data_IF_238970258339
#
_entry.id   IF_238970258339
#
_cell.length_a   1.000
_cell.length_b   1.000
_cell.length_c   1.000
_cell.angle_alpha   90.00
_cell.angle_beta   90.00
_cell.angle_gamma   90.00
#
_symmetry.space_group_name_H-M   'P 1'
#
loop_
_entity.id
_entity.type
_entity.pdbx_description
1 polymer ?
#
# COMPACT_ATOMS: atom_id res chain seq x y z
N UNK A 1 12.38 9.88 26.73
CA UNK A 1 12.77 9.52 25.14
C UNK A 1 11.33 9.48 24.44
N UNK A 2 11.95 9.84 22.71
CA UNK A 2 10.83 9.65 21.63
C UNK A 2 10.38 8.63 21.21
N UNK A 3 9.20 7.99 21.50
CA UNK A 3 8.89 6.88 20.44
C UNK A 3 9.36 7.04 19.20
N UNK A 4 9.39 6.03 17.86
CA UNK A 4 9.59 6.20 16.79
C UNK A 4 8.08 6.63 16.44
N UNK A 5 8.09 8.31 15.88
CA UNK A 5 6.31 8.13 15.16
C UNK A 5 6.01 7.55 13.79
N UNK A 6 5.05 6.71 13.66
CA UNK A 6 4.81 6.29 12.62
C UNK A 6 3.22 6.50 11.74
N UNK A 7 3.50 7.34 10.81
CA UNK A 7 2.20 8.06 10.04
C UNK A 7 1.87 7.03 9.36
N UNK A 8 0.69 6.28 9.47
CA UNK A 8 0.39 5.96 7.36
C UNK A 8 -0.89 6.82 7.01
N UNK A 9 -0.56 7.21 5.71
CA UNK A 9 -1.23 8.39 5.19
C UNK A 9 -1.71 8.03 3.51
N UNK A 10 -2.69 8.51 2.91
CA UNK A 10 -2.61 7.83 1.40
C UNK A 10 -0.87 8.78 0.50
N UNK A 11 -0.69 8.10 -0.16
CA UNK A 11 0.21 7.98 -0.87
C UNK A 11 -0.13 9.49 -2.24
N UNK A 12 1.46 10.30 -2.60
CA UNK A 12 1.60 11.15 -3.74
C UNK A 12 2.30 10.59 -4.57
N UNK A 13 1.76 11.39 -5.81
CA UNK A 13 2.76 11.55 -6.69
C UNK A 13 4.57 11.66 -6.50
N UNK A 14 4.70 12.70 -5.14
CA UNK A 14 6.11 12.71 -4.87
C UNK A 14 6.50 10.98 -4.06
N UNK A 15 5.64 10.41 -3.88
CA UNK A 15 6.02 9.27 -3.19
C UNK A 15 6.52 8.31 -3.55
N UNK A 16 6.45 8.41 -5.08
CA UNK A 16 6.86 7.11 -6.65
C UNK A 16 8.24 6.68 -5.92
N UNK A 17 9.18 7.63 -6.44
CA UNK A 17 10.35 7.29 -5.90
C UNK A 17 10.87 6.25 -4.74
N UNK A 18 10.32 6.89 -3.32
CA UNK A 18 10.25 6.17 -2.29
C UNK A 18 9.44 4.45 -2.83
N UNK A 19 8.44 4.74 -3.04
CA UNK A 19 7.79 3.61 -2.98
C UNK A 19 8.35 1.95 -4.34
N UNK A 20 9.03 2.85 -5.31
CA UNK A 20 9.86 2.48 -6.36
C UNK A 20 10.81 1.36 -5.45
N UNK A 21 11.62 2.74 -4.64
CA UNK A 21 12.73 1.44 -3.46
C UNK A 21 12.18 -0.02 -2.70
N UNK A 22 10.93 0.61 -2.31
CA UNK A 22 10.37 -0.88 -1.43
C UNK A 22 10.06 -1.69 -2.63
N UNK A 23 9.32 -1.71 -3.69
CA UNK A 23 9.12 -2.51 -4.48
C UNK A 23 10.37 -3.53 -5.21
N UNK A 24 11.40 -2.35 -5.12
CA UNK A 24 12.45 -3.58 -6.23
C UNK A 24 13.40 -4.42 -4.70
N UNK A 25 13.11 -3.85 -3.35
CA UNK A 25 13.98 -4.70 -2.50
C UNK A 25 13.14 -5.84 -2.11
N UNK A 26 11.82 -5.73 -2.47
CA UNK A 26 10.94 -6.95 -2.29
C UNK A 26 10.32 -7.72 -3.31
N UNK A 27 10.40 -7.37 -4.57
CA UNK A 27 9.83 -8.31 -5.72
C UNK A 27 11.11 -8.72 -7.12
N UNK A 28 12.13 -7.57 -6.64
CA UNK A 28 13.26 -7.81 -7.77
C UNK A 28 12.33 -7.51 -9.16
N UNK A 29 12.90 -8.71 -9.93
CA UNK A 29 12.28 -8.83 -11.48
C UNK A 29 10.57 -8.71 -11.39
N UNK A 30 10.06 -8.70 -10.74
CA UNK A 30 8.35 -8.83 -11.16
C UNK A 30 8.09 -7.68 -10.18
N UNK A 31 8.81 -6.56 -10.20
CA UNK A 31 8.65 -5.28 -9.30
C UNK A 31 7.63 -4.42 -10.43
N UNK A 32 6.62 -3.57 -10.07
CA UNK A 32 5.76 -2.79 -10.98
C UNK A 32 6.71 -1.59 -11.24
N UNK A 33 5.80 -1.10 -12.10
CA UNK A 33 6.56 0.41 -13.02
C UNK A 33 6.25 1.33 -12.46
N UNK A 34 6.99 2.59 -12.79
CA UNK A 34 7.06 3.93 -12.79
C UNK A 34 5.33 4.01 -12.90
N UNK A 35 5.15 3.80 -14.48
CA UNK A 35 3.69 4.28 -14.92
C UNK A 35 2.69 3.34 -13.79
N UNK A 36 2.88 2.15 -13.21
CA UNK A 36 1.46 1.55 -12.98
C UNK A 36 1.67 2.48 -11.20
N UNK A 37 2.50 2.42 -11.02
CA UNK A 37 2.28 3.60 -9.83
C UNK A 37 1.77 4.95 -9.94
N UNK A 38 2.12 5.62 -11.20
CA UNK A 38 1.57 6.38 -10.97
C UNK A 38 -0.27 6.62 -11.61
N UNK A 39 -0.10 5.64 -11.84
CA UNK A 39 -2.11 5.32 -12.79
C UNK A 39 -2.39 4.70 -11.23
N UNK A 40 -2.10 4.23 -10.26
CA UNK A 40 -2.94 3.72 -9.28
C UNK A 40 -3.06 4.66 -8.09
N UNK A 41 -1.98 5.56 -8.39
CA UNK A 41 -2.25 7.11 -7.23
C UNK A 41 -3.10 7.88 -7.93
N UNK A 42 -2.76 7.88 -8.56
CA UNK A 42 -3.52 9.54 -10.02
C UNK A 42 -5.06 9.00 -10.59
N UNK A 43 -5.07 7.71 -10.96
CA UNK A 43 -6.17 7.75 -11.83
C UNK A 43 -7.21 6.48 -11.69
N UNK A 44 -6.71 5.31 -10.61
CA UNK A 44 -7.31 4.28 -10.66
C UNK A 44 -8.44 4.48 -9.36
N UNK A 45 -9.48 3.44 -9.85
CA UNK A 45 -10.62 3.92 -8.64
C UNK A 45 -10.14 3.25 -6.81
N UNK A 46 -9.20 3.74 -6.62
CA UNK A 46 -8.59 3.05 -5.21
C UNK A 46 -7.80 3.92 -4.64
N UNK A 47 -7.37 3.57 -3.58
CA UNK A 47 -6.80 4.09 -2.46
C UNK A 47 -5.37 3.25 -2.31
N UNK A 48 -4.62 4.61 -2.16
CA UNK A 48 -2.77 4.05 -2.00
C UNK A 48 -2.72 4.49 -1.04
N UNK A 49 -1.83 3.72 0.23
CA UNK A 49 -1.55 4.09 1.46
C UNK A 49 -0.02 4.27 1.86
N UNK A 50 0.53 4.69 2.17
CA UNK A 50 2.09 4.49 2.55
C UNK A 50 2.36 4.66 3.80
N UNK A 51 3.02 3.67 4.40
CA UNK A 51 3.62 4.56 6.10
C UNK A 51 4.60 4.87 6.41
N UNK A 52 5.15 6.12 6.92
CA UNK A 52 6.44 6.74 7.06
C UNK A 52 6.93 6.65 8.63
N UNK A 53 8.07 6.65 8.94
CA UNK A 53 8.23 6.36 10.15
C UNK A 53 9.66 7.86 9.84
N UNK A 54 9.64 8.95 10.70
CA UNK A 54 11.18 9.87 10.57
C UNK A 54 11.19 10.13 8.87
N UNK A 55 10.21 10.07 8.18
CA UNK A 55 10.46 10.79 6.69
C UNK A 55 11.17 9.73 5.87
N UNK A 56 10.74 8.58 6.95
CA UNK A 56 11.25 6.91 5.70
C UNK A 56 10.16 6.57 5.47
N UNK A 57 9.96 5.92 4.14
CA UNK A 57 8.91 5.34 3.70
C UNK A 57 9.17 3.90 4.58
N UNK A 58 8.62 3.40 4.12
CA UNK A 58 8.38 1.75 5.01
C UNK A 58 7.85 0.74 4.64
N UNK A 59 6.91 0.71 4.36
CA UNK A 59 5.36 -0.26 3.80
C UNK A 59 4.70 0.91 3.17
N UNK A 60 3.49 0.49 2.15
CA UNK A 60 2.57 0.40 1.38
C UNK A 60 1.83 -0.57 1.28
N UNK A 61 0.73 0.22 0.74
CA UNK A 61 -0.51 -0.52 0.78
C UNK A 61 -1.11 -0.18 -0.51
N UNK A 62 -1.37 -0.78 -1.85
CA UNK A 62 -2.09 -0.11 -2.74
C UNK A 62 -3.81 -1.08 -2.99
N UNK A 63 -4.93 -0.60 -3.35
CA UNK A 63 -5.86 -0.71 -2.94
C UNK A 63 -7.02 -0.62 -4.20
N UNK A 64 -7.48 -1.77 -4.79
CA UNK A 64 -8.26 -0.85 -5.83
C UNK A 64 -9.98 -1.50 -5.18
N UNK A 65 -11.42 -0.67 -5.63
CA UNK A 65 -12.63 -0.78 -5.38
C UNK A 65 -12.48 -1.34 -6.60
N UNK A 66 -13.56 -2.36 -6.79
CA UNK A 66 -14.16 -2.86 -8.26
C UNK A 66 -15.33 -2.98 -8.17
N UNK A 67 -16.17 -2.10 -8.73
CA UNK A 67 -17.39 -1.84 -8.35
C UNK A 67 -18.57 -2.91 -8.84
N UNK A 68 -18.31 -3.21 -9.87
CA UNK A 68 -19.49 -4.51 -10.28
C UNK A 68 -19.46 -5.36 -9.31
N UNK A 69 -18.61 -5.50 -8.48
CA UNK A 69 -17.86 -6.76 -8.07
C UNK A 69 -18.14 -6.50 -6.49
N UNK A 70 -18.07 -5.44 -6.06
CA UNK A 70 -18.25 -4.86 -4.43
C UNK A 70 -16.79 -5.28 -3.86
N UNK A 71 -15.99 -5.41 -4.83
CA UNK A 71 -15.15 -6.05 -3.84
C UNK A 71 -13.58 -5.13 -3.64
N UNK A 72 -12.89 -4.95 -2.61
CA UNK A 72 -11.99 -4.43 -2.43
C UNK A 72 -10.73 -4.73 -2.86
N UNK A 73 -10.15 -4.72 -3.65
CA UNK A 73 -8.62 -5.98 -3.97
C UNK A 73 -7.06 -5.13 -3.26
N UNK A 74 -6.43 -6.24 -2.88
CA UNK A 74 -5.11 -5.72 -2.67
C UNK A 74 -4.32 -6.34 -3.82
N UNK A 75 -4.11 -4.57 -4.36
CA UNK A 75 -3.13 -4.82 -5.92
C UNK A 75 -1.94 -5.39 -5.63
N UNK A 76 -0.99 -4.49 -4.60
CA UNK A 76 -0.22 -4.85 -3.92
C UNK A 76 0.34 -3.83 -2.91
N UNK A 77 1.33 -5.07 -1.72
CA UNK A 77 1.38 -4.96 -0.10
C UNK A 77 2.82 -5.14 -0.32
N UNK A 78 3.83 -4.40 0.53
CA UNK A 78 5.28 -4.38 1.14
C UNK A 78 5.65 -3.62 2.05
N UNK A 79 6.17 -4.39 2.41
CA UNK A 79 7.07 -3.51 4.22
C UNK A 79 8.61 -3.59 4.05
N UNK A 80 9.49 -2.83 3.65
CA UNK A 80 10.64 -2.79 3.39
C UNK A 80 11.37 -3.63 4.26
N UNK A 81 12.48 -4.87 4.00
CA UNK A 81 13.39 -5.57 4.61
C UNK A 81 13.53 -5.55 5.81
N UNK A 82 14.10 -3.97 6.09
CA UNK A 82 14.73 -3.92 7.18
C UNK A 82 13.59 -3.46 8.66
N UNK A 83 12.47 -3.64 7.98
CA UNK A 83 11.16 -3.36 8.85
C UNK A 83 10.32 -3.95 9.01
N UNK A 84 10.79 -5.43 8.74
CA UNK A 84 9.74 -6.33 8.77
C UNK A 84 10.06 -6.86 10.39
N UNK A 85 8.86 -7.77 10.86
CA UNK A 85 8.69 -8.09 12.41
C UNK A 85 8.02 -6.89 13.41
N UNK A 86 7.55 -5.96 12.75
CA UNK A 86 7.50 -4.65 13.08
C UNK A 86 5.69 -4.69 13.47
N UNK A 87 4.67 -5.67 12.72
CA UNK A 87 3.63 -5.55 13.01
C UNK A 87 3.39 -4.33 11.75
N UNK A 88 4.42 -4.00 10.74
CA UNK A 88 3.09 -3.18 9.89
C UNK A 88 2.63 -3.69 8.77
N UNK A 89 2.40 -5.11 8.67
CA UNK A 89 1.59 -5.75 7.44
C UNK A 89 0.53 -5.86 8.26
N UNK A 90 0.01 -5.81 9.75
CA UNK A 90 -1.10 -5.82 10.48
C UNK A 90 -1.91 -4.48 10.21
N UNK A 91 -0.92 -3.39 10.26
CA UNK A 91 -1.65 -1.88 10.64
C UNK A 91 -1.92 -1.81 9.13
N UNK A 92 -1.02 -1.98 8.05
CA UNK A 92 -1.83 -2.01 6.60
C UNK A 92 -3.40 -2.82 6.53
N UNK A 93 -3.14 -4.02 7.00
CA UNK A 93 -4.44 -4.69 6.93
C UNK A 93 -5.53 -4.26 7.92
N UNK A 94 -5.62 -3.63 9.09
CA UNK A 94 -6.33 -2.99 9.92
C UNK A 94 -6.73 -1.81 8.56
N UNK A 95 -5.56 -1.04 8.21
CA UNK A 95 -6.10 0.13 7.60
C UNK A 95 -7.34 -0.80 6.28
N UNK A 96 -6.84 -1.47 5.66
CA UNK A 96 -7.70 -1.98 4.37
C UNK A 96 -8.98 -1.99 4.89
N UNK A 97 -9.14 -3.16 6.38
CA UNK A 97 -10.39 -3.62 6.63
C UNK A 97 -11.31 -2.34 7.04
N UNK A 98 -10.78 -1.12 7.44
CA UNK A 98 -11.38 -0.09 8.13
C UNK A 98 -11.75 0.59 6.39
N UNK A 99 -10.77 0.42 5.09
CA UNK A 99 -11.39 1.22 3.83
C UNK A 99 -12.60 0.12 3.13
N UNK A 100 -12.47 -1.16 3.52
CA UNK A 100 -13.91 -1.76 2.70
C UNK A 100 -14.50 -1.79 3.83
N UNK A 101 -15.03 -1.59 5.15
CA UNK A 101 -15.96 -0.80 5.70
C UNK A 101 -16.89 0.44 5.12
N UNK A 102 -15.50 1.45 5.21
CA UNK A 102 -16.14 2.51 4.29
C UNK A 102 -16.52 2.50 3.09
N UNK A 103 -16.36 1.82 2.24
CA UNK A 103 -16.56 1.82 0.92
C UNK A 103 -17.87 0.52 0.35
N UNK A 104 -18.16 0.10 1.85
CA UNK A 104 -18.82 -1.20 2.09
C UNK A 104 -18.97 -2.11 1.17
N UNK A 105 -17.56 -2.38 0.80
CA UNK A 105 -16.95 -4.10 0.31
C UNK A 105 -17.82 -4.95 0.82
N UNK A 106 -18.24 -5.62 -0.08
CA UNK A 106 -18.79 -7.05 0.25
C UNK A 106 -17.75 -8.04 0.75
N UNK A 107 -16.07 -7.73 0.11
CA UNK A 107 -14.93 -9.23 0.19
C UNK A 107 -13.88 -8.19 0.02
N UNK A 108 -12.64 -8.72 0.66
CA UNK A 108 -11.03 -8.47 0.52
C UNK A 108 -10.86 -9.31 -0.50
N UNK A 109 -10.50 -8.96 -1.48
CA UNK A 109 -9.46 -9.69 -1.98
C UNK A 109 -7.83 -10.03 -2.20
N UNK A 110 -7.02 -10.17 -2.45
CA UNK A 110 -5.66 -10.16 -3.16
C UNK A 110 -5.64 -10.78 -4.21
N UNK A 111 -4.18 -9.64 -4.98
CA UNK A 111 -4.14 -10.32 -6.72
C UNK A 111 -3.00 -10.85 -5.96
N UNK A 112 -2.57 -12.04 -7.44
CA UNK A 112 -2.62 -13.19 -7.06
C UNK A 112 -0.86 -12.89 -8.09
N UNK A 113 -1.44 -11.97 -9.15
CA UNK A 113 -0.15 -11.60 -9.81
C UNK A 113 1.01 -10.73 -9.37
N UNK A 114 1.13 -10.85 -8.28
CA UNK A 114 2.69 -10.39 -7.84
C UNK A 114 3.66 -10.95 -6.87
#
# INVERSE_FOLDING_TARGET
MMEPTIHLRQAKVGDIPAILEIEQECFQEDSFSREQFVYLICRSKGTFYVVVEQERMIAYVSLLFHAGTRYLRIYSIAVHPDCRGRKLGQLLMERTIETALECKAAKITRSEEH
#
